data_IF_962384764997
#
_entry.id   IF_962384764997
#
_cell.length_a   1.000
_cell.length_b   1.000
_cell.length_c   1.000
_cell.angle_alpha   90.00
_cell.angle_beta   90.00
_cell.angle_gamma   90.00
#
_symmetry.space_group_name_H-M   'P 1'
#
loop_
_entity.id
_entity.type
_entity.pdbx_description
1 polymer ?
#
# COMPACT_ATOMS: atom_id res chain seq x y z
N UNK A 1 -73.13 9.23 -5.44
CA UNK A 1 -73.13 10.45 -5.44
C UNK A 1 -71.38 11.66 -4.88
N UNK A 2 -70.61 11.05 -3.34
CA UNK A 2 -70.01 11.60 -2.99
C UNK A 2 -68.43 10.81 -3.56
N UNK A 3 -68.29 9.54 -3.81
CA UNK A 3 -67.10 9.23 -4.88
C UNK A 3 -67.43 9.83 -6.23
N UNK A 4 -68.21 9.95 -7.08
CA UNK A 4 -67.72 10.71 -8.22
C UNK A 4 -67.50 11.92 -7.99
N UNK A 5 -67.55 12.89 -6.62
CA UNK A 5 -67.11 14.09 -6.37
C UNK A 5 -65.88 14.02 -6.09
N UNK A 6 -65.32 13.06 -5.40
CA UNK A 6 -63.85 12.48 -5.09
C UNK A 6 -63.20 12.22 -5.85
N UNK A 7 -63.85 11.28 -7.36
CA UNK A 7 -63.08 11.50 -8.63
C UNK A 7 -63.00 12.52 -9.43
N UNK A 8 -63.96 13.42 -9.23
CA UNK A 8 -63.69 14.54 -10.30
C UNK A 8 -62.50 15.28 -9.36
N UNK A 9 -62.69 15.64 -7.96
CA UNK A 9 -61.37 16.49 -7.90
C UNK A 9 -59.79 16.06 -7.65
N UNK A 10 -59.91 14.31 -7.52
CA UNK A 10 -58.80 13.56 -7.68
C UNK A 10 -58.56 13.82 -9.80
N UNK A 11 -59.01 13.97 -10.08
CA UNK A 11 -58.99 14.29 -11.74
C UNK A 11 -58.49 15.83 -11.57
N UNK A 12 -59.07 16.39 -11.30
CA UNK A 12 -58.61 17.77 -11.13
C UNK A 12 -57.58 18.20 -10.60
N UNK A 13 -57.08 17.56 -9.38
CA UNK A 13 -55.56 17.40 -8.73
C UNK A 13 -54.82 16.87 -9.27
N UNK A 14 -54.99 16.02 -10.27
CA UNK A 14 -53.76 15.46 -10.94
C UNK A 14 -53.55 16.55 -11.99
N UNK A 15 -54.60 16.89 -13.11
CA UNK A 15 -54.53 17.93 -13.85
C UNK A 15 -53.29 19.47 -13.54
N UNK A 16 -54.11 19.80 -12.32
CA UNK A 16 -53.55 20.79 -12.04
C UNK A 16 -51.41 20.73 -11.54
N UNK A 17 -51.45 19.49 -11.32
CA UNK A 17 -50.42 19.09 -10.44
C UNK A 17 -50.29 17.88 -11.33
N UNK A 18 -48.97 18.21 -12.41
CA UNK A 18 -48.22 16.96 -12.98
C UNK A 18 -47.77 16.02 -12.20
N UNK A 19 -47.87 15.02 -12.12
CA UNK A 19 -47.31 14.38 -11.10
C UNK A 19 -45.79 14.28 -10.95
N UNK A 20 -45.36 14.90 -9.70
CA UNK A 20 -43.87 15.46 -9.81
C UNK A 20 -43.27 13.87 -10.04
N UNK A 21 -41.91 14.03 -10.83
CA UNK A 21 -40.84 13.26 -11.30
C UNK A 21 -40.21 12.26 -10.29
N UNK A 22 -40.59 11.15 -10.42
CA UNK A 22 -40.04 10.56 -9.31
C UNK A 22 -38.72 11.10 -8.29
N UNK A 23 -38.79 11.68 -7.01
CA UNK A 23 -38.07 12.03 -6.72
C UNK A 23 -36.87 11.08 -6.34
N UNK A 24 -35.69 11.97 -5.97
CA UNK A 24 -34.55 11.06 -6.40
C UNK A 24 -34.49 10.34 -4.89
N UNK A 25 -35.28 10.31 -4.48
CA UNK A 25 -34.90 9.17 -3.14
C UNK A 25 -36.06 7.82 -3.51
N UNK A 26 -36.68 8.04 -4.47
CA UNK A 26 -38.22 7.05 -4.67
C UNK A 26 -37.78 5.74 -5.57
N UNK A 27 -38.15 4.83 -4.85
CA UNK A 27 -37.99 3.78 -5.37
C UNK A 27 -37.86 3.29 -7.06
N UNK A 28 -38.77 4.40 -7.75
CA UNK A 28 -38.56 4.33 -9.14
C UNK A 28 -37.41 4.74 -9.79
N UNK A 29 -36.67 6.10 -9.05
CA UNK A 29 -35.44 6.37 -9.32
C UNK A 29 -34.44 5.85 -9.31
N UNK A 30 -34.55 5.06 -8.34
CA UNK A 30 -33.35 3.24 -7.78
C UNK A 30 -33.52 2.57 -8.89
N UNK A 31 -34.99 2.21 -9.45
CA UNK A 31 -34.97 0.88 -10.24
C UNK A 31 -34.55 1.71 -12.12
N UNK A 32 -34.85 2.58 -12.44
CA UNK A 32 -33.84 3.60 -13.48
C UNK A 32 -32.62 3.82 -13.10
N UNK A 33 -31.90 4.07 -12.14
CA UNK A 33 -31.04 4.46 -12.00
C UNK A 33 -29.74 2.97 -12.12
N UNK A 34 -30.64 1.76 -11.67
CA UNK A 34 -29.52 0.42 -11.33
C UNK A 34 -30.06 -0.39 -12.75
N UNK A 35 -31.02 0.24 -13.82
CA UNK A 35 -31.13 -0.25 -15.35
C UNK A 35 -29.76 -0.01 -15.66
N UNK A 36 -29.93 1.30 -15.44
CA UNK A 36 -28.50 2.35 -16.62
C UNK A 36 -27.21 2.32 -16.12
N UNK A 37 -27.20 1.60 -14.60
CA UNK A 37 -25.90 1.13 -14.98
C UNK A 37 -25.94 0.13 -14.54
N UNK A 38 -26.33 -0.72 -15.02
CA UNK A 38 -26.36 -2.63 -15.24
C UNK A 38 -25.68 -2.43 -16.37
N UNK A 39 -26.58 -1.82 -17.83
CA UNK A 39 -26.21 -1.45 -19.01
C UNK A 39 -24.82 -0.94 -19.11
N UNK A 40 -24.47 0.32 -18.25
CA UNK A 40 -23.10 0.61 -18.25
C UNK A 40 -21.69 -0.07 -17.62
N UNK A 41 -22.14 -0.98 -16.17
CA UNK A 41 -21.10 -1.87 -16.13
C UNK A 41 -20.93 -3.46 -16.72
N UNK A 42 -21.96 -3.34 -18.03
CA UNK A 42 -21.87 -4.68 -19.03
C UNK A 42 -20.76 -4.01 -19.99
N UNK A 43 -21.61 -2.92 -19.93
CA UNK A 43 -20.13 -2.29 -21.17
C UNK A 43 -18.90 -2.22 -21.05
N UNK A 44 -18.69 -1.56 -19.62
CA UNK A 44 -17.69 -1.38 -18.86
C UNK A 44 -16.89 -2.42 -18.55
N UNK A 45 -17.07 -3.93 -18.22
CA UNK A 45 -17.02 -5.16 -18.10
C UNK A 45 -16.09 -5.30 -19.83
N UNK A 46 -16.61 -5.50 -20.70
CA UNK A 46 -16.15 -5.89 -21.96
C UNK A 46 -14.90 -5.22 -22.40
N UNK A 47 -14.97 -4.33 -21.91
CA UNK A 47 -13.29 -3.45 -22.18
C UNK A 47 -12.28 -3.60 -21.63
N UNK A 48 -12.70 -3.98 -19.97
CA UNK A 48 -11.80 -3.58 -18.43
C UNK A 48 -10.82 -4.92 -19.07
N UNK A 49 -9.52 -3.50 -18.51
CA UNK A 49 -7.62 -4.38 -18.62
C UNK A 49 -7.90 -5.49 -17.42
N UNK A 50 -8.65 -5.58 -16.70
CA UNK A 50 -8.39 -6.94 -15.45
C UNK A 50 -9.17 -8.23 -16.14
N UNK A 51 -10.16 -8.16 -17.72
CA UNK A 51 -10.23 -9.82 -17.91
C UNK A 51 -9.21 -9.84 -19.03
N UNK A 52 -8.05 -9.02 -19.49
CA UNK A 52 -6.83 -9.74 -19.92
C UNK A 52 -6.25 -10.64 -18.79
N UNK A 53 -6.65 -11.66 -19.59
CA UNK A 53 -5.67 -12.71 -18.61
C UNK A 53 -4.22 -12.44 -18.80
N UNK A 54 -3.66 -12.20 -17.22
CA UNK A 54 -2.01 -12.22 -17.10
C UNK A 54 -1.14 -12.48 -17.77
N UNK A 55 -0.34 -11.79 -18.49
CA UNK A 55 0.59 -12.44 -19.04
C UNK A 55 1.68 -12.97 -18.33
N UNK A 56 1.99 -13.25 -17.87
CA UNK A 56 2.78 -14.32 -16.99
C UNK A 56 4.07 -14.67 -18.09
N UNK A 57 5.50 -14.81 -17.34
CA UNK A 57 6.21 -15.64 -17.98
C UNK A 57 6.09 -17.08 -18.25
N UNK A 58 6.74 -17.52 -19.71
CA UNK A 58 6.34 -18.85 -20.12
C UNK A 58 7.27 -19.76 -19.30
N UNK A 59 6.54 -21.08 -19.33
CA UNK A 59 8.00 -22.10 -18.17
C UNK A 59 9.15 -21.95 -18.92
N UNK A 60 9.07 -21.32 -21.04
CA UNK A 60 10.62 -21.29 -21.10
C UNK A 60 10.99 -20.32 -20.30
N UNK A 61 10.40 -19.27 -20.26
CA UNK A 61 11.09 -17.74 -19.88
C UNK A 61 11.47 -17.86 -18.00
N UNK A 62 10.73 -18.81 -17.56
CA UNK A 62 11.22 -19.33 -16.13
C UNK A 62 12.38 -20.27 -16.09
N UNK A 63 12.39 -21.10 -17.04
CA UNK A 63 13.30 -22.01 -17.09
C UNK A 63 14.75 -21.37 -17.71
N UNK A 64 14.70 -20.73 -18.62
CA UNK A 64 15.96 -19.88 -19.06
C UNK A 64 16.65 -18.89 -18.34
N UNK A 65 15.85 -18.82 -17.26
CA UNK A 65 16.29 -17.61 -15.86
C UNK A 65 16.88 -18.20 -15.06
N UNK A 66 16.41 -19.25 -14.44
CA UNK A 66 17.15 -20.43 -13.52
C UNK A 66 18.18 -21.25 -14.00
N UNK A 67 18.63 -21.17 -15.08
CA UNK A 67 19.67 -21.85 -16.14
C UNK A 67 20.19 -21.00 -15.99
N UNK A 68 20.24 -19.79 -16.60
CA UNK A 68 21.54 -18.48 -16.06
C UNK A 68 21.50 -18.19 -15.17
N UNK A 69 21.21 -18.59 -14.11
CA UNK A 69 21.20 -18.23 -12.29
C UNK A 69 21.31 -18.99 -11.72
N UNK A 70 21.74 -20.21 -12.44
CA UNK A 70 22.54 -21.63 -11.41
C UNK A 70 24.05 -21.41 -11.02
N UNK A 71 24.10 -20.61 -11.74
CA UNK A 71 25.79 -20.29 -10.83
C UNK A 71 25.52 -19.36 -10.18
N UNK A 72 25.10 -19.81 -8.64
CA UNK A 72 25.77 -19.39 -7.79
C UNK A 72 26.83 -18.41 -7.51
N UNK A 73 27.54 -18.14 -8.25
CA UNK A 73 29.05 -17.09 -7.93
C UNK A 73 28.92 -16.38 -9.26
N UNK A 74 28.02 -16.74 -10.11
CA UNK A 74 27.62 -15.26 -11.36
C UNK A 74 27.83 -13.90 -10.63
N UNK A 75 28.17 -13.00 -10.97
CA UNK A 75 27.96 -11.97 -10.64
C UNK A 75 26.50 -11.45 -10.70
N UNK A 76 25.87 -11.73 -11.17
CA UNK A 76 24.11 -11.40 -11.47
C UNK A 76 23.74 -12.16 -10.13
N UNK A 77 24.27 -12.97 -9.22
CA UNK A 77 23.84 -13.97 -8.39
C UNK A 77 24.32 -13.15 -6.95
N UNK A 78 25.49 -12.75 -6.99
CA UNK A 78 25.85 -11.77 -6.02
C UNK A 78 25.33 -10.51 -5.86
N UNK A 79 24.98 -9.82 -7.31
CA UNK A 79 24.61 -8.80 -6.82
C UNK A 79 22.90 -8.93 -6.15
N UNK A 80 22.20 -9.96 -6.56
CA UNK A 80 21.17 -10.40 -5.83
C UNK A 80 20.96 -10.81 -4.75
N UNK A 81 22.08 -11.23 -3.95
CA UNK A 81 22.33 -11.50 -2.80
C UNK A 81 23.15 -10.16 -2.04
N UNK A 82 23.16 -9.60 -2.40
CA UNK A 82 23.56 -8.07 -2.02
C UNK A 82 22.10 -7.43 -1.56
N UNK A 83 21.59 -7.55 -2.79
CA UNK A 83 20.30 -6.54 -2.69
C UNK A 83 19.03 -6.95 -1.65
N UNK A 84 19.24 -8.91 -1.64
CA UNK A 84 18.06 -9.57 -0.46
C UNK A 84 19.12 -9.04 1.11
N UNK A 85 20.21 -9.28 1.33
CA UNK A 85 20.96 -8.87 2.70
C UNK A 85 20.65 -7.22 2.93
N UNK A 86 20.44 -6.86 1.90
CA UNK A 86 20.31 -4.93 2.24
C UNK A 86 18.76 -5.00 2.59
N UNK A 87 17.87 -5.66 1.71
CA UNK A 87 16.69 -5.60 2.60
C UNK A 87 15.94 -6.04 3.97
N UNK A 88 16.50 -7.11 3.72
CA UNK A 88 17.04 -7.39 5.44
C UNK A 88 17.15 -7.09 6.55
N UNK A 89 18.04 -6.54 6.20
CA UNK A 89 19.09 -5.14 7.09
C UNK A 89 18.16 -4.10 7.37
N UNK A 90 17.04 -3.65 6.27
CA UNK A 90 16.25 -2.36 6.04
C UNK A 90 14.89 -2.63 7.31
N UNK A 91 14.41 -4.16 6.93
CA UNK A 91 13.53 -4.74 7.27
C UNK A 91 13.17 -4.93 8.93
N UNK A 92 14.40 -5.02 9.45
CA UNK A 92 15.22 -5.47 11.02
C UNK A 92 15.74 -3.72 11.34
N UNK A 93 15.79 -2.82 10.77
CA UNK A 93 15.78 -1.03 11.38
C UNK A 93 14.02 -0.91 11.51
N UNK A 94 13.77 -0.95 10.29
CA UNK A 94 12.00 -0.61 10.43
C UNK A 94 11.60 -1.47 11.48
N UNK A 95 11.72 -2.60 11.77
CA UNK A 95 11.12 -3.22 13.44
C UNK A 95 11.94 -2.67 14.86
N UNK A 96 12.22 -1.66 14.87
CA UNK A 96 13.08 -1.16 15.75
C UNK A 96 12.70 0.36 15.66
N UNK A 97 11.66 0.56 14.73
CA UNK A 97 11.68 2.21 14.50
C UNK A 97 12.58 3.18 13.80
N UNK A 98 13.76 2.09 13.37
CA UNK A 98 14.65 3.16 12.55
C UNK A 98 15.23 3.18 11.32
N UNK A 99 14.85 4.40 10.57
CA UNK A 99 14.98 4.06 8.70
C UNK A 99 16.04 3.66 8.87
N UNK A 100 15.97 2.60 7.23
CA UNK A 100 17.11 2.32 6.90
C UNK A 100 17.58 3.51 6.01
N UNK A 101 19.41 3.82 5.90
CA UNK A 101 19.85 4.78 5.48
C UNK A 101 19.98 4.42 3.88
N UNK A 102 18.72 4.00 3.09
CA UNK A 102 19.21 3.37 1.49
C UNK A 102 19.71 5.07 0.69
N UNK A 103 20.67 4.69 0.22
CA UNK A 103 21.58 6.02 -0.68
C UNK A 103 21.71 4.74 -2.41
N UNK A 104 21.34 5.65 -3.14
CA UNK A 104 21.38 5.62 -4.62
C UNK A 104 21.75 7.01 -5.48
N UNK A 105 22.86 7.45 -6.45
CA UNK A 105 22.92 8.34 -6.67
C UNK A 105 21.76 9.11 -7.19
N UNK A 106 21.90 10.17 -6.30
CA UNK A 106 21.09 11.59 -6.63
C UNK A 106 19.83 11.45 -5.12
N UNK A 107 20.06 10.47 -4.17
CA UNK A 107 19.37 10.44 -2.77
C UNK A 107 19.19 11.87 -2.19
N UNK A 108 18.19 12.59 -2.03
CA UNK A 108 18.06 13.34 -1.04
C UNK A 108 18.64 13.34 0.42
N UNK A 109 18.71 12.24 0.67
CA UNK A 109 19.27 11.93 1.81
C UNK A 109 20.84 11.19 1.57
N UNK A 110 21.90 11.89 2.92
CA UNK A 110 23.30 11.95 2.27
C UNK A 110 23.90 10.11 3.44
N UNK A 111 24.28 9.20 2.60
CA UNK A 111 24.81 8.07 3.11
C UNK A 111 25.03 8.01 4.80
N UNK A 112 24.20 7.85 5.95
CA UNK A 112 24.29 7.70 7.41
C UNK A 112 25.93 7.91 7.55
N UNK A 113 26.08 8.61 8.33
CA UNK A 113 27.74 8.67 8.92
C UNK A 113 27.66 7.78 10.07
N UNK A 114 28.71 7.21 9.86
CA UNK A 114 28.97 5.70 10.13
C UNK A 114 28.77 6.26 12.30
N UNK A 115 28.26 5.35 12.53
CA UNK A 115 28.08 5.80 14.41
C UNK A 115 29.15 6.03 14.51
N UNK A 116 29.10 6.99 15.52
CA UNK A 116 30.16 7.48 17.13
C UNK A 116 30.82 6.67 17.16
N UNK A 117 32.18 6.40 16.30
CA UNK A 117 32.89 5.23 17.00
C UNK A 117 32.99 5.96 18.94
N UNK A 118 32.30 4.80 19.58
CA UNK A 118 32.18 5.19 21.01
C UNK A 118 33.46 5.35 21.32
N UNK A 119 33.79 6.35 21.99
CA UNK A 119 34.84 6.82 22.31
C UNK A 119 35.24 6.24 23.93
N UNK A 120 36.11 5.20 24.19
CA UNK A 120 35.87 4.25 25.25
C UNK A 120 36.35 4.88 26.43
N UNK A 121 35.19 5.73 27.33
CA UNK A 121 35.16 6.55 28.83
C UNK A 121 36.38 5.92 29.26
N UNK A 122 37.43 6.67 29.06
CA UNK A 122 38.58 6.78 30.00
C UNK A 122 38.57 6.18 31.53
N UNK A 123 38.83 4.82 31.77
CA UNK A 123 38.90 4.50 33.10
C UNK A 123 39.46 5.57 33.96
N UNK A 124 38.20 5.75 35.09
CA UNK A 124 38.62 7.28 35.54
C UNK A 124 39.76 6.18 36.63
N UNK A 125 40.88 7.07 36.83
CA UNK A 125 41.88 6.46 37.68
C UNK A 125 41.58 6.31 39.15
N UNK A 126 40.78 5.02 39.82
CA UNK A 126 41.00 5.03 41.33
C UNK A 126 41.70 5.21 41.78
N UNK A 127 42.06 6.34 42.68
CA UNK A 127 43.17 6.40 43.48
C UNK A 127 43.49 4.99 44.52
N UNK A 128 45.00 4.75 44.50
CA UNK A 128 44.83 3.39 45.23
C UNK A 128 44.68 3.78 46.44
N UNK A 129 44.15 2.72 47.76
CA UNK A 129 44.49 3.18 48.83
C UNK A 129 45.35 2.74 49.47
N UNK A 130 46.21 4.23 50.56
CA UNK A 130 47.15 3.77 50.91
C UNK A 130 47.69 2.98 51.74
N UNK A 131 48.56 1.88 51.88
CA UNK A 131 48.87 1.60 52.75
C UNK A 131 49.71 2.10 53.49
N UNK A 132 49.18 2.54 54.81
CA UNK A 132 50.01 3.21 55.96
C UNK A 132 49.34 2.42 57.33
N UNK A 133 49.81 1.74 57.92
CA UNK A 133 50.20 1.28 59.51
C UNK A 133 51.43 1.25 59.66
N UNK A 134 52.25 1.59 59.82
CA UNK A 134 53.67 1.65 60.72
C UNK A 134 52.80 1.87 62.18
N UNK A 135 54.31 0.90 62.87
CA UNK A 135 54.71 0.92 64.17
C UNK A 135 53.63 0.81 65.38
N UNK A 136 53.57 -0.44 65.97
CA UNK A 136 55.10 -0.46 67.08
C UNK A 136 55.37 -1.80 67.54
#
# INVERSE_FOLDING_TARGET
MRDSIARALCWVLCLLFPRPRPGRHSAAHFAFVQAESRVAARAALRDSPWRRAWTGPTKADVTSYFARHADCNSPDALAELRAIRERRRAAALATVGLDYPYTYPGAHTPPAAAPPRHRPTRREDSPEPAVSSGFR
#
